data_IF_247371693022
#
_entry.id   IF_247371693022
#
_cell.length_a   1.000
_cell.length_b   1.000
_cell.length_c   1.000
_cell.angle_alpha   90.00
_cell.angle_beta   90.00
_cell.angle_gamma   90.00
#
_symmetry.space_group_name_H-M   'P 1'
#
loop_
_entity.id
_entity.type
_entity.pdbx_description
1 polymer ?
#
# COMPACT_ATOMS: atom_id res chain seq x y z
N UNK A 1 53.67 -28.85 35.98
CA UNK A 1 52.83 -27.52 35.73
C UNK A 1 52.07 -27.70 34.23
N UNK A 2 51.22 -27.09 34.21
CA UNK A 2 50.38 -26.30 33.36
C UNK A 2 50.67 -27.08 31.94
N UNK A 3 49.82 -28.17 30.63
CA UNK A 3 48.45 -27.82 31.28
C UNK A 3 47.41 -26.50 30.30
N UNK A 4 47.77 -26.78 28.53
CA UNK A 4 46.79 -25.47 27.89
C UNK A 4 46.72 -24.77 26.77
N UNK A 5 47.12 -24.98 25.59
CA UNK A 5 46.49 -23.91 24.38
C UNK A 5 46.78 -24.11 23.28
N UNK A 6 45.02 -24.66 22.77
CA UNK A 6 45.02 -24.90 21.43
C UNK A 6 43.11 -24.25 21.57
N UNK A 7 42.92 -23.76 20.51
CA UNK A 7 41.76 -23.47 19.58
C UNK A 7 41.38 -22.02 19.59
N UNK A 8 41.99 -21.13 18.94
CA UNK A 8 41.07 -20.03 18.69
C UNK A 8 41.57 -19.59 17.11
N UNK A 9 40.60 -20.49 16.01
CA UNK A 9 40.89 -20.02 14.72
C UNK A 9 39.10 -20.61 13.96
N UNK A 10 38.30 -20.05 14.47
CA UNK A 10 37.10 -20.43 14.05
C UNK A 10 35.76 -19.26 13.73
N UNK A 11 36.41 -18.34 13.21
CA UNK A 11 34.90 -17.10 13.75
C UNK A 11 34.47 -16.44 12.26
N UNK A 12 34.97 -16.64 11.22
CA UNK A 12 34.73 -15.71 10.28
C UNK A 12 34.29 -16.03 8.50
N UNK A 13 33.54 -17.09 8.79
CA UNK A 13 32.53 -17.33 7.61
C UNK A 13 31.27 -17.46 7.43
N UNK A 14 30.74 -16.80 8.53
CA UNK A 14 28.90 -16.63 9.16
C UNK A 14 28.54 -16.03 8.09
N UNK A 15 29.09 -14.89 7.69
CA UNK A 15 28.57 -13.33 6.76
C UNK A 15 27.65 -13.40 5.54
N UNK A 16 28.09 -14.35 4.92
CA UNK A 16 26.82 -13.95 3.56
C UNK A 16 25.42 -15.02 3.66
N UNK A 17 25.00 -15.52 4.51
CA UNK A 17 24.09 -16.70 4.76
C UNK A 17 22.69 -15.30 4.97
N UNK A 18 22.54 -14.09 5.56
CA UNK A 18 21.13 -13.74 5.95
C UNK A 18 21.10 -12.57 4.82
N UNK A 19 22.07 -12.42 3.63
CA UNK A 19 22.14 -11.72 2.59
C UNK A 19 20.76 -12.29 1.47
N UNK A 20 20.71 -13.70 1.13
CA UNK A 20 20.32 -14.47 0.48
C UNK A 20 18.73 -14.36 1.04
N UNK A 21 18.20 -14.89 2.02
CA UNK A 21 16.53 -14.96 2.25
C UNK A 21 16.09 -13.86 2.04
N UNK A 22 16.79 -12.11 1.98
CA UNK A 22 15.68 -11.30 1.75
C UNK A 22 15.82 -11.21 0.01
N UNK A 23 16.56 -11.42 -0.29
CA UNK A 23 16.30 -11.96 -2.49
C UNK A 23 15.91 -12.96 -2.58
N UNK A 24 14.80 -13.58 -1.73
CA UNK A 24 13.93 -15.13 -2.64
C UNK A 24 12.78 -14.73 -1.51
N UNK A 25 12.50 -13.66 -1.06
CA UNK A 25 10.87 -13.46 -1.02
C UNK A 25 10.33 -13.33 -2.38
N UNK A 26 9.00 -13.95 -2.58
CA UNK A 26 8.26 -14.04 -3.49
C UNK A 26 7.80 -12.60 -3.51
N UNK A 27 7.78 -11.63 -4.62
CA UNK A 27 7.00 -10.15 -4.60
C UNK A 27 5.67 -10.66 -4.15
N UNK A 28 5.03 -9.34 -3.84
CA UNK A 28 3.43 -9.68 -3.30
C UNK A 28 2.44 -9.45 -4.20
N UNK A 29 1.61 -9.89 -4.46
CA UNK A 29 0.59 -10.26 -5.61
C UNK A 29 0.49 -8.79 -6.37
N UNK A 30 0.50 -7.37 -5.07
CA UNK A 30 -0.26 -6.84 -5.97
C UNK A 30 0.93 -5.59 -6.03
N UNK A 31 2.05 -5.91 -6.20
CA UNK A 31 3.61 -5.52 -6.68
C UNK A 31 3.80 -4.36 -7.68
N UNK A 32 2.70 -4.75 -9.13
CA UNK A 32 2.11 -4.36 -9.91
C UNK A 32 1.90 -2.92 -9.77
N UNK A 33 0.53 -2.77 -8.62
CA UNK A 33 -0.07 -1.50 -8.06
C UNK A 33 0.69 -0.24 -7.71
N UNK A 34 1.90 -0.69 -7.26
CA UNK A 34 2.60 0.30 -6.35
C UNK A 34 3.20 1.55 -6.82
N UNK A 35 3.23 2.42 -6.11
CA UNK A 35 3.20 3.85 -6.44
C UNK A 35 2.11 5.19 -6.40
N UNK A 36 2.13 6.09 -6.42
CA UNK A 36 0.85 7.13 -6.19
C UNK A 36 0.26 7.11 -7.80
N UNK A 37 -0.95 7.53 -7.30
CA UNK A 37 -2.25 7.22 -8.06
C UNK A 37 -3.07 8.80 -8.26
N UNK A 38 -3.21 8.90 -9.13
CA UNK A 38 -3.89 10.63 -8.87
C UNK A 38 -5.48 10.76 -9.50
N UNK A 39 -6.65 11.30 -9.54
CA UNK A 39 -8.11 11.02 -9.73
C UNK A 39 -8.99 10.24 -9.14
N UNK A 40 -9.64 9.52 -9.24
CA UNK A 40 -11.00 8.79 -8.25
C UNK A 40 -11.68 9.58 -7.92
N UNK A 41 -11.77 10.77 -7.47
CA UNK A 41 -12.77 11.57 -7.09
C UNK A 41 -13.20 12.53 -8.11
N UNK A 42 -12.04 12.80 -8.55
CA UNK A 42 -12.25 13.35 -10.11
C UNK A 42 -11.57 12.82 -11.10
N UNK A 43 -11.99 13.22 -12.48
CA UNK A 43 -11.18 12.65 -13.38
C UNK A 43 -9.80 12.91 -13.36
N UNK A 44 -8.67 11.60 -13.67
CA UNK A 44 -7.24 12.33 -13.84
C UNK A 44 -6.78 12.95 -14.57
N UNK A 45 -6.29 14.03 -14.11
CA UNK A 45 -5.20 15.12 -14.78
C UNK A 45 -3.87 13.94 -15.68
N UNK A 46 -3.05 14.50 -16.12
CA UNK A 46 -1.46 14.13 -16.53
C UNK A 46 -1.16 13.79 -15.43
N UNK A 47 -0.58 12.11 -15.70
CA UNK A 47 -0.02 11.25 -14.94
C UNK A 47 1.76 11.40 -15.12
N UNK A 48 1.81 11.83 -16.30
CA UNK A 48 3.20 12.26 -16.35
C UNK A 48 4.18 13.66 -15.72
N UNK A 49 2.97 14.25 -14.82
CA UNK A 49 4.20 15.58 -14.55
C UNK A 49 4.58 15.41 -12.92
N UNK A 50 5.15 16.34 -12.63
CA UNK A 50 5.34 16.38 -11.01
C UNK A 50 4.54 16.29 -10.07
N UNK A 51 3.27 17.67 -10.68
CA UNK A 51 2.32 18.16 -10.07
C UNK A 51 1.44 16.86 -9.88
N UNK A 52 1.21 15.62 -10.24
CA UNK A 52 0.79 14.28 -9.94
C UNK A 52 0.81 13.74 -8.75
N UNK A 53 1.95 13.77 -8.56
CA UNK A 53 2.90 13.34 -7.17
C UNK A 53 2.16 14.21 -6.28
N UNK A 54 2.16 15.61 -6.35
CA UNK A 54 1.26 16.13 -5.34
C UNK A 54 -0.25 16.42 -5.60
N UNK A 55 -0.75 15.95 -6.13
CA UNK A 55 -2.21 15.63 -6.34
C UNK A 55 -2.67 13.96 -6.04
N UNK A 56 -1.82 13.35 -5.88
CA UNK A 56 -2.04 12.41 -5.60
C UNK A 56 -3.20 11.44 -4.85
N UNK A 57 -4.21 10.89 -4.98
CA UNK A 57 -5.44 10.53 -4.03
C UNK A 57 -4.91 8.99 -3.69
N UNK A 58 -4.37 8.12 -4.54
CA UNK A 58 -4.04 7.32 -3.62
C UNK A 58 -2.63 6.83 -3.64
N UNK A 59 -1.90 5.87 -3.07
CA UNK A 59 -0.42 5.44 -2.93
C UNK A 59 -0.35 3.88 -2.09
N UNK A 60 -0.16 3.32 -2.91
CA UNK A 60 0.13 1.93 -3.09
C UNK A 60 1.34 1.05 -2.25
N UNK A 61 1.59 1.09 -1.09
CA UNK A 61 2.92 0.50 -0.79
C UNK A 61 2.98 -1.08 -0.10
N UNK A 62 4.11 -1.92 -0.18
CA UNK A 62 4.03 -3.16 0.12
C UNK A 62 2.83 -3.14 1.74
N UNK A 63 2.97 -2.79 2.26
CA UNK A 63 2.24 -3.10 3.78
C UNK A 63 1.30 -2.03 3.70
N UNK A 64 0.89 -1.06 3.05
CA UNK A 64 -0.07 0.16 3.41
C UNK A 64 -0.87 0.82 2.30
N UNK A 65 -1.81 1.17 2.70
CA UNK A 65 -2.68 1.92 1.07
C UNK A 65 -3.39 3.43 2.13
N UNK A 66 -2.34 4.39 1.34
CA UNK A 66 -2.66 6.34 1.72
C UNK A 66 -3.40 6.62 0.95
N UNK A 67 -4.91 6.93 1.17
CA UNK A 67 -5.81 7.92 0.67
C UNK A 67 -5.87 8.95 1.16
N UNK A 68 -6.37 9.88 0.61
CA UNK A 68 -6.63 11.21 0.62
C UNK A 68 -8.22 11.00 -0.02
N UNK A 69 -9.16 12.11 0.52
CA UNK A 69 -10.34 12.74 0.14
C UNK A 69 -10.86 14.03 -0.01
N UNK A 70 -11.46 14.51 -0.43
CA UNK A 70 -11.75 15.61 -0.76
C UNK A 70 -12.21 16.62 0.15
N UNK A 71 -12.61 16.12 1.97
CA UNK A 71 -12.58 16.33 2.18
C UNK A 71 -12.15 15.99 4.01
N UNK A 72 -10.95 15.73 3.46
CA UNK A 72 -9.60 15.43 4.48
C UNK A 72 -8.18 16.16 4.01
N UNK A 73 -7.51 16.42 4.59
CA UNK A 73 -6.59 17.26 4.28
C UNK A 73 -5.26 16.21 4.76
N UNK A 74 -5.25 15.49 5.71
CA UNK A 74 -4.33 14.55 5.59
C UNK A 74 -4.58 12.43 5.18
N UNK A 75 -3.50 12.55 4.55
CA UNK A 75 -3.25 10.73 4.43
C UNK A 75 -4.41 10.22 5.28
N UNK A 76 -5.16 9.32 5.53
CA UNK A 76 -5.42 8.08 5.49
C UNK A 76 -4.67 6.76 5.40
N UNK A 77 -4.07 6.24 6.22
CA UNK A 77 -3.49 5.05 6.48
C UNK A 77 -4.31 4.00 6.17
N UNK A 78 -4.03 2.94 5.77
CA UNK A 78 -4.99 1.30 5.59
C UNK A 78 -3.62 0.44 5.98
N UNK A 79 -3.58 -0.60 6.49
CA UNK A 79 -3.10 -1.68 7.14
C UNK A 79 -3.13 -2.65 6.08
N UNK A 80 -2.60 -2.98 4.93
CA UNK A 80 -2.92 -4.27 4.39
C UNK A 80 -2.89 -5.79 5.18
N UNK A 81 -3.81 -6.51 5.68
CA UNK A 81 -4.24 -7.93 6.00
C UNK A 81 -3.95 -8.78 5.01
N UNK A 82 -4.29 -8.55 3.83
CA UNK A 82 -4.14 -9.50 2.83
C UNK A 82 -4.73 -9.24 1.89
N UNK A 83 -4.00 -9.31 0.81
CA UNK A 83 -4.06 -9.14 -1.06
C UNK A 83 -4.51 -10.60 -1.54
N UNK A 84 -5.35 -10.53 -2.20
CA UNK A 84 -5.85 -11.70 -3.14
C UNK A 84 -5.97 -11.21 -4.80
N UNK A 85 -5.52 -11.55 -5.95
CA UNK A 85 -5.54 -12.06 -6.68
C UNK A 85 -7.07 -12.29 -7.16
N UNK A 86 -7.97 -11.75 -8.66
CA UNK A 86 -9.10 -11.66 -8.63
C UNK A 86 -9.19 -11.52 -10.27
N UNK A 87 -10.17 -11.78 -11.06
CA UNK A 87 -9.97 -11.96 -12.78
C UNK A 87 -9.59 -10.69 -13.11
N UNK A 88 -9.80 -9.92 -12.54
CA UNK A 88 -9.81 -8.33 -13.38
C UNK A 88 -9.16 -7.33 -12.30
N UNK A 89 -8.60 -8.26 -11.27
CA UNK A 89 -7.70 -7.34 -10.63
C UNK A 89 -7.11 -7.43 -9.31
N UNK A 90 -7.41 -6.70 -8.29
CA UNK A 90 -6.53 -7.22 -6.78
C UNK A 90 -8.14 -7.07 -5.88
N UNK A 91 -8.29 -7.98 -4.96
CA UNK A 91 -8.77 -7.50 -3.67
C UNK A 91 -8.15 -7.43 -2.90
N UNK A 92 -7.99 -6.59 -2.18
CA UNK A 92 -7.43 -5.90 -0.70
C UNK A 92 -8.51 -5.93 0.15
N UNK A 93 -7.88 -6.58 1.87
CA UNK A 93 -8.61 -6.44 2.89
C UNK A 93 -7.49 -5.84 3.65
N UNK A 94 -8.17 -4.60 4.68
CA UNK A 94 -7.37 -4.02 5.52
C UNK A 94 -7.76 -4.41 6.99
N UNK A 95 -6.58 -4.43 8.06
CA UNK A 95 -7.01 -4.63 8.74
C UNK A 95 -7.49 -3.42 9.86
N UNK A 96 -8.89 -4.22 10.76
CA UNK A 96 -9.61 -2.55 11.38
C UNK A 96 -8.88 -1.44 11.85
N UNK A 97 -9.37 -0.71 11.60
CA UNK A 97 -8.97 0.77 11.67
C UNK A 97 -8.81 0.85 13.46
N UNK A 98 -7.90 1.41 14.04
CA UNK A 98 -7.62 1.81 14.94
C UNK A 98 -8.53 3.12 15.53
N UNK A 99 -9.49 3.19 16.38
CA UNK A 99 -10.14 4.53 17.33
C UNK A 99 -8.73 5.41 17.07
N UNK A 100 -8.76 6.43 16.51
CA UNK A 100 -7.85 7.78 16.47
C UNK A 100 -8.55 8.25 17.62
N UNK A 101 -8.29 8.15 19.06
CA UNK A 101 -8.95 9.29 20.55
C UNK A 101 -8.66 8.30 21.67
N UNK A 102 -8.11 8.87 22.88
CA UNK A 102 -8.26 8.19 24.01
C UNK A 102 -9.34 8.13 24.45
N UNK A 103 -9.36 7.38 26.09
CA UNK A 103 -10.97 6.71 26.71
C UNK A 103 -12.20 7.37 26.55
N UNK A 104 -11.75 8.52 26.34
CA UNK A 104 -13.23 9.60 26.25
C UNK A 104 -13.93 9.75 25.09
N UNK A 105 -13.00 9.27 23.63
CA UNK A 105 -13.37 10.03 22.72
C UNK A 105 -12.83 8.75 21.42
N UNK A 106 -13.53 7.80 21.88
CA UNK A 106 -13.24 6.65 20.55
C UNK A 106 -14.53 6.77 19.49
N UNK A 107 -14.29 7.93 18.39
CA UNK A 107 -15.04 7.88 17.39
C UNK A 107 -13.84 7.49 16.01
N UNK A 108 -14.61 6.72 15.52
CA UNK A 108 -13.73 6.64 14.10
C UNK A 108 -14.32 7.90 13.72
N UNK A 109 -13.47 7.97 12.52
CA UNK A 109 -13.07 8.77 11.40
C UNK A 109 -14.48 8.28 10.73
N UNK A 110 -15.52 9.24 10.18
CA UNK A 110 -16.50 8.20 8.98
C UNK A 110 -16.03 8.27 7.89
N UNK A 111 -14.82 8.88 7.54
CA UNK A 111 -14.24 8.47 5.82
C UNK A 111 -13.05 7.20 6.40
N UNK A 112 -13.36 6.51 7.55
CA UNK A 112 -11.58 5.60 7.87
C UNK A 112 -11.25 4.33 6.67
N UNK A 113 -12.64 4.14 6.09
CA UNK A 113 -11.70 3.61 4.85
C UNK A 113 -12.21 3.50 3.45
N UNK A 114 -12.36 2.92 1.87
CA UNK A 114 -12.92 3.28 1.33
C UNK A 114 -13.99 3.48 0.99
N UNK A 115 -14.91 2.79 1.77
CA UNK A 115 -16.23 2.61 1.64
C UNK A 115 -17.14 1.87 0.44
N UNK A 116 -16.35 0.94 -0.26
CA UNK A 116 -16.81 -0.13 -1.44
C UNK A 116 -17.46 -1.19 -1.20
N UNK A 117 -18.56 -1.07 -1.72
CA UNK A 117 -19.54 -2.24 -1.18
C UNK A 117 -20.05 -2.24 0.27
N UNK A 118 -20.18 -0.95 0.82
CA UNK A 118 -20.76 -0.63 2.09
C UNK A 118 -19.74 -1.27 2.72
N UNK A 119 -17.94 -1.66 3.01
CA UNK A 119 -17.45 -1.97 3.52
C UNK A 119 -16.10 -1.55 3.58
N UNK A 120 -15.67 -0.64 4.71
CA UNK A 120 -14.70 0.19 5.22
C UNK A 120 -12.87 -0.59 4.80
N UNK A 121 -13.36 -2.04 5.09
CA UNK A 121 -12.00 -2.54 5.30
C UNK A 121 -11.85 -3.52 4.30
N UNK A 122 -12.42 -3.15 3.05
CA UNK A 122 -12.29 -4.05 1.31
C UNK A 122 -12.10 -2.77 0.77
N UNK A 123 -11.40 -3.58 -0.46
CA UNK A 123 -10.80 -2.62 -1.61
C UNK A 123 -10.66 -3.17 -2.33
N UNK A 124 -11.54 -3.33 -3.61
CA UNK A 124 -11.32 -3.94 -5.39
C UNK A 124 -10.88 -3.03 -6.09
N UNK A 125 -9.71 -3.36 -6.78
CA UNK A 125 -8.88 -2.85 -7.95
C UNK A 125 -9.38 -3.61 -9.06
N UNK A 126 -9.91 -2.53 -9.79
CA UNK A 126 -9.60 -3.09 -11.48
C UNK A 126 -8.72 -2.45 -11.98
N UNK A 127 -8.54 -3.13 -13.05
CA UNK A 127 -7.30 -3.39 -14.14
C UNK A 127 -7.39 -2.51 -15.15
N UNK A 128 -7.69 -1.49 -15.50
CA UNK A 128 -8.16 -0.97 -16.78
C UNK A 128 -7.29 -0.71 -17.88
N UNK A 129 -5.75 -0.54 -17.32
CA UNK A 129 -4.33 -0.04 -18.61
C UNK A 129 -3.52 -0.91 -17.93
N UNK A 130 -2.24 -0.39 -18.36
CA UNK A 130 -0.83 -0.87 -17.60
C UNK A 130 -0.88 0.39 -16.72
N UNK A 131 -1.94 1.98 -16.64
CA UNK A 131 -0.90 2.70 -15.70
C UNK A 131 -2.82 3.45 -15.55
N UNK A 132 -4.13 2.16 -15.69
CA UNK A 132 -5.19 2.91 -15.04
C UNK A 132 -5.86 1.75 -14.13
N UNK A 133 -6.14 2.16 -13.33
CA UNK A 133 -7.36 1.43 -12.44
C UNK A 133 -8.48 2.32 -12.35
N UNK A 134 -8.95 1.41 -11.48
CA UNK A 134 -10.68 1.98 -10.98
C UNK A 134 -11.01 0.80 -9.49
N UNK A 135 -11.69 1.76 -8.61
CA UNK A 135 -12.46 1.16 -7.94
C UNK A 135 -14.02 0.98 -7.84
N UNK A 136 -14.61 -0.11 -8.39
CA UNK A 136 -15.44 -0.54 -8.50
C UNK A 136 -16.54 -0.76 -7.40
N UNK A 137 -17.86 0.01 -7.25
CA UNK A 137 -18.65 0.40 -6.15
C UNK A 137 -18.19 1.15 -5.23
N UNK A 138 -17.35 2.11 -5.26
CA UNK A 138 -17.24 2.78 -3.92
C UNK A 138 -17.20 4.32 -4.29
N UNK A 139 -18.03 4.59 -3.86
CA UNK A 139 -19.16 5.99 -3.91
C UNK A 139 -18.11 7.42 -4.28
N UNK A 140 -16.57 6.68 -3.09
CA UNK A 140 -15.85 8.28 -2.77
C UNK A 140 -15.18 8.18 -3.98
N UNK A 141 -15.07 7.33 -4.81
CA UNK A 141 -14.10 7.39 -5.83
C UNK A 141 -14.66 6.65 -7.34
N UNK A 142 -15.90 7.51 -8.30
CA UNK A 142 -16.37 7.29 -8.78
C UNK A 142 -15.55 6.94 -10.52
N UNK A 143 -14.63 8.10 -10.44
CA UNK A 143 -13.70 8.10 -11.81
C UNK A 143 -12.52 6.71 -11.78
N UNK A 144 -11.86 6.43 -12.82
CA UNK A 144 -10.77 6.27 -12.64
C UNK A 144 -9.60 6.79 -12.32
N UNK A 145 -8.81 5.75 -12.02
CA UNK A 145 -6.92 6.53 -11.28
C UNK A 145 -5.82 6.31 -12.18
N UNK A 146 -5.33 7.31 -12.78
CA UNK A 146 -3.81 7.17 -13.59
C UNK A 146 -3.06 7.19 -12.84
N UNK A 147 -1.89 6.42 -12.86
CA UNK A 147 -0.48 5.98 -12.40
C UNK A 147 0.16 7.97 -12.34
N UNK A 148 0.74 7.87 -11.37
CA UNK A 148 1.67 9.15 -11.65
C UNK A 148 3.28 8.67 -11.90
N UNK A 149 4.10 8.86 -13.08
CA UNK A 149 4.97 8.84 -13.03
C UNK A 149 5.92 10.11 -13.77
N UNK A 150 7.17 9.88 -13.27
CA UNK A 150 8.33 11.41 -14.14
C UNK A 150 8.11 10.66 -15.35
N UNK A 151 7.98 11.89 -16.14
CA UNK A 151 8.71 11.95 -17.79
C UNK A 151 9.58 11.36 -18.03
N UNK A 152 9.92 10.40 -18.73
CA UNK A 152 11.56 9.99 -19.01
C UNK A 152 12.47 10.58 -19.19
#
# INVERSE_FOLDING_TARGET
>A
MRRRTLLAAASLLATPAIRRAEAQRPAPPHSWIFGSWIGGQFPPGDGNTTECFGGATVIFTRDVVLRASALDIAYRQRVIETVALIPDGLEFRFAPAAAQGGVLASRLPPDIGFSCDNNPDLLRVQRRGPNEIAFPGCVEFPAILRRCTTPG
#
